data_IF_017035133131
#
_entry.id   IF_017035133131
#
_cell.length_a   1.000
_cell.length_b   1.000
_cell.length_c   1.000
_cell.angle_alpha   90.00
_cell.angle_beta   90.00
_cell.angle_gamma   90.00
#
_symmetry.space_group_name_H-M   'P 1'
#
loop_
_entity.id
_entity.type
_entity.pdbx_description
1 polymer ?
#
# COMPACT_ATOMS: atom_id res chain seq x y z
N UNK A 1 20.13 -23.24 -33.87
CA UNK A 1 19.23 -23.68 -33.10
C UNK A 1 19.64 -24.25 -31.62
N UNK A 2 20.42 -23.03 -30.79
CA UNK A 2 20.82 -24.07 -29.44
C UNK A 2 20.10 -22.62 -28.44
N UNK A 3 18.84 -23.04 -28.07
CA UNK A 3 18.58 -22.20 -27.04
C UNK A 3 19.31 -22.40 -25.80
N UNK A 4 20.73 -21.30 -25.25
CA UNK A 4 20.30 -20.82 -24.18
C UNK A 4 19.35 -20.92 -23.11
N UNK A 5 18.89 -21.63 -22.22
CA UNK A 5 18.03 -21.53 -21.24
C UNK A 5 19.11 -21.03 -20.12
N UNK A 6 18.47 -19.31 -19.71
CA UNK A 6 19.16 -18.74 -18.66
C UNK A 6 18.13 -19.15 -17.35
N UNK A 7 19.03 -19.70 -16.88
CA UNK A 7 18.72 -20.10 -15.26
C UNK A 7 18.76 -19.37 -14.32
N UNK A 8 17.86 -18.23 -14.09
CA UNK A 8 17.56 -17.18 -13.14
C UNK A 8 17.86 -18.42 -11.57
N UNK A 9 18.80 -18.64 -11.39
CA UNK A 9 19.17 -19.04 -9.57
C UNK A 9 18.64 -18.02 -9.00
N UNK A 10 17.29 -17.73 -8.19
CA UNK A 10 16.95 -17.43 -7.10
C UNK A 10 17.54 -18.32 -5.98
N UNK A 11 18.31 -18.22 -5.62
CA UNK A 11 19.07 -18.21 -4.16
C UNK A 11 17.94 -18.42 -3.08
N UNK A 12 17.34 -19.70 -3.47
CA UNK A 12 16.61 -20.15 -1.55
C UNK A 12 17.72 -20.35 -0.84
N UNK A 13 17.78 -19.32 0.20
CA UNK A 13 18.53 -19.88 1.57
C UNK A 13 17.34 -21.01 1.65
N UNK A 14 17.60 -21.72 2.19
CA UNK A 14 17.04 -22.80 2.70
C UNK A 14 17.19 -22.70 4.35
N UNK A 15 16.31 -21.98 5.11
CA UNK A 15 16.42 -22.41 6.30
C UNK A 15 15.81 -23.27 6.57
N UNK A 16 16.90 -24.28 7.63
CA UNK A 16 16.05 -25.61 8.23
C UNK A 16 15.24 -24.35 9.31
N UNK A 17 13.81 -24.69 9.15
CA UNK A 17 13.18 -24.57 10.37
C UNK A 17 13.19 -25.50 11.49
N UNK A 18 14.35 -25.03 12.36
CA UNK A 18 13.95 -25.76 14.18
C UNK A 18 12.30 -26.12 14.74
N UNK A 19 11.86 -26.89 14.73
CA UNK A 19 10.82 -26.89 15.60
C UNK A 19 10.54 -25.73 16.93
N UNK A 20 10.12 -24.43 16.56
CA UNK A 20 10.25 -23.58 17.47
C UNK A 20 8.36 -23.82 18.11
N UNK A 21 8.48 -23.50 19.37
CA UNK A 21 7.26 -23.80 20.44
C UNK A 21 6.46 -22.50 19.70
N UNK A 22 5.13 -22.63 20.15
CA UNK A 22 4.69 -21.69 19.12
C UNK A 22 3.95 -20.60 20.95
N UNK A 23 4.87 -19.48 20.55
CA UNK A 23 4.71 -18.25 21.60
C UNK A 23 3.44 -17.88 21.00
N UNK A 24 2.49 -17.90 21.87
CA UNK A 24 1.51 -16.72 20.99
C UNK A 24 2.11 -15.38 20.74
N UNK A 25 1.90 -14.69 19.97
CA UNK A 25 2.52 -13.81 19.62
C UNK A 25 1.28 -12.74 19.40
N UNK A 26 1.38 -11.95 21.02
CA UNK A 26 0.11 -11.12 21.53
C UNK A 26 0.75 -9.81 20.37
N UNK A 27 -0.52 -9.22 20.04
CA UNK A 27 -0.79 -8.31 18.97
C UNK A 27 -1.90 -7.82 18.90
N UNK A 28 -2.00 -6.06 19.01
CA UNK A 28 -3.22 -5.06 19.09
C UNK A 28 -3.99 -5.17 17.63
N UNK A 29 -4.92 -5.53 16.78
CA UNK A 29 -4.92 -5.45 15.27
C UNK A 29 -6.22 -4.17 15.47
N UNK A 30 -6.20 -3.10 14.79
CA UNK A 30 -7.44 -2.34 14.86
C UNK A 30 -7.77 -2.30 13.62
N UNK A 31 -9.22 -2.27 13.61
CA UNK A 31 -10.23 -2.52 12.14
C UNK A 31 -10.99 -1.31 12.35
N UNK A 32 -11.45 -0.37 10.95
CA UNK A 32 -12.25 0.40 11.03
C UNK A 32 -13.53 -0.17 11.08
N UNK A 33 -14.36 1.00 11.91
CA UNK A 33 -15.71 0.61 12.27
C UNK A 33 -16.31 0.22 11.09
N UNK A 34 -17.68 0.20 11.03
CA UNK A 34 -19.22 0.86 10.28
C UNK A 34 -18.89 2.50 10.86
N UNK A 35 -19.37 3.04 10.09
CA UNK A 35 -19.36 4.61 9.62
C UNK A 35 -20.86 5.20 10.47
N UNK A 36 -21.64 3.77 10.71
CA UNK A 36 -23.21 4.69 11.64
C UNK A 36 -23.11 3.63 12.93
N UNK A 37 -22.16 2.86 13.11
CA UNK A 37 -22.01 2.24 14.22
C UNK A 37 -20.73 1.75 14.59
N UNK A 38 -20.33 2.45 15.96
CA UNK A 38 -19.00 2.66 16.02
C UNK A 38 -18.56 1.10 16.76
N UNK A 39 -20.09 0.59 17.34
CA UNK A 39 -19.58 -0.86 17.73
C UNK A 39 -19.38 -1.87 16.90
N UNK A 40 -19.46 -1.79 15.37
CA UNK A 40 -19.41 -3.14 14.56
C UNK A 40 -18.73 -2.89 13.56
N UNK A 41 -17.60 -3.59 13.03
CA UNK A 41 -16.69 -4.09 12.46
C UNK A 41 -17.39 -3.39 10.93
N UNK A 42 -16.30 -2.47 10.00
CA UNK A 42 -16.54 -2.10 8.43
C UNK A 42 -17.04 -3.61 8.03
N UNK A 43 -17.99 -3.21 7.15
CA UNK A 43 -18.81 -4.66 6.19
C UNK A 43 -17.42 -5.60 5.46
N UNK A 44 -16.56 -4.64 5.07
CA UNK A 44 -15.70 -5.57 3.89
C UNK A 44 -14.29 -5.96 5.00
N UNK A 45 -14.62 -5.84 6.36
CA UNK A 45 -13.40 -6.12 7.26
C UNK A 45 -14.42 -6.98 8.37
N UNK A 46 -15.35 -7.23 8.36
CA UNK A 46 -16.16 -7.95 9.72
C UNK A 46 -15.59 -9.49 9.27
N UNK A 47 -16.16 -10.21 8.55
CA UNK A 47 -15.72 -11.34 8.38
C UNK A 47 -13.76 -11.80 8.88
N UNK A 48 -13.20 -10.94 8.65
CA UNK A 48 -11.47 -11.08 9.13
C UNK A 48 -12.07 -10.75 10.20
N UNK A 49 -12.33 -9.60 10.74
CA UNK A 49 -12.43 -8.88 12.69
C UNK A 49 -12.79 -10.56 13.05
N UNK A 50 -14.18 -10.75 13.09
CA UNK A 50 -14.47 -12.45 13.55
C UNK A 50 -13.57 -13.31 13.87
N UNK A 51 -13.13 -13.51 12.58
CA UNK A 51 -12.10 -14.73 12.45
C UNK A 51 -10.53 -14.53 13.47
N UNK A 52 -10.21 -13.16 13.59
CA UNK A 52 -9.37 -12.96 14.28
C UNK A 52 -9.48 -12.88 15.94
N UNK A 53 -10.65 -12.63 15.98
CA UNK A 53 -11.26 -12.39 17.12
C UNK A 53 -11.73 -13.69 18.00
N UNK A 54 -12.13 -14.82 17.45
CA UNK A 54 -12.03 -16.07 17.38
C UNK A 54 -11.30 -16.97 17.76
N UNK A 55 -9.74 -16.27 17.46
CA UNK A 55 -8.68 -17.45 17.30
C UNK A 55 -7.81 -16.63 18.31
N UNK A 56 -8.21 -15.11 19.32
CA UNK A 56 -8.02 -15.04 20.84
C UNK A 56 -6.94 -13.42 20.55
N UNK A 57 -6.81 -12.92 19.39
CA UNK A 57 -6.20 -11.72 18.76
C UNK A 57 -6.85 -10.89 19.87
N UNK A 58 -6.32 -9.50 20.16
CA UNK A 58 -6.69 -8.15 20.30
C UNK A 58 -7.45 -7.63 19.31
N UNK A 59 -8.48 -7.15 19.03
CA UNK A 59 -9.27 -6.96 18.34
C UNK A 59 -9.81 -5.53 18.25
N UNK A 60 -9.64 -4.74 17.89
CA UNK A 60 -10.18 -3.05 18.06
C UNK A 60 -10.81 -2.46 17.27
N UNK A 61 -11.69 -1.37 17.24
CA UNK A 61 -12.42 -0.77 16.32
C UNK A 61 -12.17 0.82 16.35
N UNK A 62 -11.77 1.37 15.35
CA UNK A 62 -11.79 2.63 14.99
C UNK A 62 -12.56 3.25 14.52
N UNK A 63 -13.15 4.53 15.29
CA UNK A 63 -14.47 4.79 14.83
C UNK A 63 -14.00 5.99 13.78
N UNK A 64 -14.57 5.31 12.38
CA UNK A 64 -14.47 5.75 11.03
C UNK A 64 -15.21 6.94 11.35
N UNK A 65 -15.97 7.65 11.59
CA UNK A 65 -17.13 8.46 11.96
C UNK A 65 -15.78 9.61 12.52
N UNK A 66 -15.61 9.38 13.93
CA UNK A 66 -14.60 10.52 14.54
C UNK A 66 -13.37 10.50 13.92
N UNK A 67 -12.64 9.29 13.47
CA UNK A 67 -11.70 9.62 12.88
C UNK A 67 -11.91 10.57 11.64
N UNK A 68 -12.98 10.55 10.64
CA UNK A 68 -13.12 11.84 9.83
C UNK A 68 -13.18 13.04 10.09
N UNK A 69 -13.50 13.11 11.65
CA UNK A 69 -13.55 14.40 12.41
C UNK A 69 -12.15 14.67 13.06
N UNK A 70 -11.57 14.11 12.29
CA UNK A 70 -9.66 14.09 13.14
C UNK A 70 -10.02 13.30 14.43
N UNK A 71 -10.41 13.29 15.21
CA UNK A 71 -10.59 12.48 16.76
C UNK A 71 -10.66 10.97 16.96
N UNK A 72 -9.68 10.31 16.35
CA UNK A 72 -8.96 8.73 17.11
C UNK A 72 -9.46 8.47 18.09
N UNK A 73 -11.01 7.43 17.95
CA UNK A 73 -11.44 6.81 19.32
C UNK A 73 -11.57 5.63 19.03
N UNK A 74 -11.17 4.82 20.17
CA UNK A 74 -10.68 3.06 20.10
C UNK A 74 -12.11 2.34 21.02
N UNK A 75 -12.94 1.34 20.77
CA UNK A 75 -13.61 0.91 21.07
C UNK A 75 -13.46 0.78 22.06
N UNK A 76 -11.99 -0.42 23.03
CA UNK A 76 -11.78 -0.55 23.78
C UNK A 76 -9.87 -0.31 24.06
N UNK A 77 -9.67 -0.41 25.45
CA UNK A 77 -8.12 0.07 25.43
C UNK A 77 -7.20 -1.44 24.85
N UNK A 78 -6.14 -1.48 24.75
CA UNK A 78 -4.67 -2.02 24.47
C UNK A 78 -4.45 -2.74 25.14
N UNK A 79 -4.01 -4.19 24.91
CA UNK A 79 -3.45 -4.79 25.64
C UNK A 79 -1.47 -4.58 25.79
N UNK A 80 -1.46 -4.85 27.03
CA UNK A 80 -0.33 -4.27 27.06
C UNK A 80 1.12 -5.18 26.32
N UNK A 81 2.07 -4.48 26.64
CA UNK A 81 3.23 -5.21 25.70
C UNK A 81 3.00 -5.57 24.17
N UNK A 82 1.87 -5.69 23.41
CA UNK A 82 1.89 -5.97 22.48
C UNK A 82 1.96 -4.81 20.97
N UNK A 83 2.64 -5.43 19.96
CA UNK A 83 2.47 -4.31 18.96
C UNK A 83 1.04 -4.08 18.31
N UNK A 84 1.15 -2.95 17.82
CA UNK A 84 -0.15 -2.62 17.29
C UNK A 84 -0.25 -2.37 16.10
N UNK A 85 -1.23 -3.01 14.98
CA UNK A 85 -1.31 -3.01 13.36
C UNK A 85 -2.44 -1.97 13.23
N UNK A 86 -2.68 -1.82 11.95
CA UNK A 86 -3.60 -1.27 11.66
C UNK A 86 -4.16 -2.70 10.28
N UNK A 87 -5.60 -2.64 10.26
CA UNK A 87 -5.76 -3.55 9.22
C UNK A 87 -7.33 -3.00 8.76
N UNK A 88 -7.09 -2.04 7.90
CA UNK A 88 -8.38 -1.38 7.15
C UNK A 88 -7.94 -0.76 5.67
N UNK A 89 -8.67 -0.27 4.96
CA UNK A 89 -8.17 0.37 4.03
C UNK A 89 -7.03 1.50 4.17
N UNK A 90 -6.01 1.32 2.64
CA UNK A 90 -4.89 2.81 3.10
C UNK A 90 -5.19 3.71 3.51
N UNK A 91 -4.70 4.04 4.45
CA UNK A 91 -4.50 5.65 5.22
C UNK A 91 -3.83 6.36 4.00
N UNK A 92 -4.02 7.85 4.19
CA UNK A 92 -3.43 9.03 3.42
C UNK A 92 -2.08 9.00 4.88
N UNK A 93 -0.88 9.93 4.30
CA UNK A 93 0.04 10.06 5.24
C UNK A 93 -0.63 10.55 6.60
N UNK A 94 -1.27 11.84 6.47
CA UNK A 94 -1.82 12.33 7.78
C UNK A 94 -2.79 11.70 8.63
N UNK A 95 -3.74 10.50 8.07
CA UNK A 95 -4.45 9.92 8.28
C UNK A 95 -3.95 8.95 9.14
N UNK A 96 -2.77 8.43 8.27
CA UNK A 96 -2.13 7.34 9.06
C UNK A 96 -0.94 7.74 10.01
N UNK A 97 -0.58 9.18 10.28
CA UNK A 97 -0.01 9.76 11.31
C UNK A 97 -0.97 10.05 12.32
N UNK A 98 -2.24 10.59 11.80
CA UNK A 98 -3.19 10.61 13.46
C UNK A 98 -3.49 9.52 14.03
N UNK A 99 -3.68 8.53 13.11
CA UNK A 99 -3.65 6.92 14.24
C UNK A 99 -2.41 6.24 14.75
N UNK A 100 -1.46 6.60 14.04
CA UNK A 100 -0.18 6.47 15.15
C UNK A 100 0.21 7.56 16.24
N UNK A 101 -0.57 8.16 16.63
CA UNK A 101 -0.21 9.57 17.18
C UNK A 101 -1.23 8.90 18.47
N UNK A 102 -2.65 8.88 17.85
CA UNK A 102 -3.77 8.31 18.85
C UNK A 102 -3.24 7.09 19.62
N UNK A 103 -2.61 5.80 18.75
CA UNK A 103 -1.72 4.76 19.31
C UNK A 103 -0.90 4.95 20.70
N UNK A 104 0.00 6.13 20.27
CA UNK A 104 1.43 6.63 21.01
C UNK A 104 0.64 7.29 22.29
N UNK A 105 -0.66 8.02 22.03
CA UNK A 105 -1.37 8.64 23.24
C UNK A 105 -1.75 7.73 24.23
N UNK A 106 -2.25 6.34 23.74
CA UNK A 106 -2.78 5.21 24.67
C UNK A 106 -1.46 4.23 25.44
N UNK A 107 -0.33 4.75 25.27
CA UNK A 107 1.23 4.32 25.74
C UNK A 107 1.26 2.84 25.13
N UNK A 108 1.26 2.91 23.49
CA UNK A 108 1.31 1.67 22.67
C UNK A 108 2.20 2.60 21.73
N UNK A 109 2.54 1.37 20.63
CA UNK A 109 3.69 1.92 19.73
C UNK A 109 2.90 1.28 18.13
N UNK A 110 2.38 2.01 17.32
CA UNK A 110 2.21 1.00 16.27
C UNK A 110 3.68 0.26 15.03
N UNK A 111 3.33 -0.78 15.10
CA UNK A 111 4.18 -1.73 14.56
C UNK A 111 4.84 -1.38 13.53
N UNK A 112 4.11 -0.70 12.44
CA UNK A 112 4.77 -0.23 11.08
C UNK A 112 4.57 0.85 11.78
N UNK A 113 6.31 1.51 11.40
CA UNK A 113 6.72 2.85 11.99
C UNK A 113 5.45 4.05 10.61
N UNK A 114 5.45 5.09 11.10
CA UNK A 114 4.63 6.12 10.08
C UNK A 114 6.16 6.32 8.58
N UNK A 115 6.73 6.03 8.93
CA UNK A 115 8.33 5.87 8.19
C UNK A 115 8.36 4.70 6.91
N UNK A 116 8.22 3.63 7.70
CA UNK A 116 8.09 2.14 6.92
C UNK A 116 6.63 2.24 6.22
N UNK A 117 5.74 2.94 6.95
CA UNK A 117 4.67 3.01 6.39
C UNK A 117 4.25 3.49 4.78
N UNK A 118 4.91 5.05 4.76
CA UNK A 118 5.03 6.02 3.65
C UNK A 118 6.30 5.47 2.54
N UNK A 119 7.28 5.02 3.18
CA UNK A 119 8.45 4.12 2.47
C UNK A 119 7.68 3.13 1.34
N UNK A 120 6.66 1.87 1.70
CA UNK A 120 5.91 1.10 0.88
C UNK A 120 4.75 1.54 0.59
N UNK A 121 4.26 2.33 0.68
CA UNK A 121 2.76 2.73 0.34
C UNK A 121 3.15 3.89 -0.66
N UNK A 122 4.37 4.77 -0.52
CA UNK A 122 4.71 6.05 -1.77
C UNK A 122 5.48 5.12 -3.22
N UNK A 123 5.19 5.12 -4.19
CA UNK A 123 6.23 4.48 -5.37
C UNK A 123 7.68 5.06 -5.27
N UNK A 124 7.82 6.54 -4.56
CA UNK A 124 9.21 7.21 -4.40
C UNK A 124 10.06 6.31 -2.76
N UNK A 125 8.80 5.37 -2.10
CA UNK A 125 10.20 5.15 -1.08
C UNK A 125 10.58 3.71 -1.32
N UNK A 126 9.83 3.14 -2.57
CA UNK A 126 10.46 1.73 -3.09
C UNK A 126 11.14 1.62 -4.38
N UNK A 127 11.26 2.37 -5.39
CA UNK A 127 11.17 2.57 -6.84
C UNK A 127 12.44 2.53 -7.35
N UNK A 128 13.12 2.83 -6.40
CA UNK A 128 14.80 3.27 -6.52
C UNK A 128 15.45 1.32 -6.37
N UNK A 129 15.34 0.87 -4.94
CA UNK A 129 15.43 -0.06 -4.62
C UNK A 129 15.20 -1.28 -6.00
N UNK A 130 13.86 -1.12 -6.41
CA UNK A 130 13.38 -1.88 -7.62
C UNK A 130 13.47 -1.35 -8.87
N UNK A 131 14.31 -0.33 -9.47
CA UNK A 131 14.52 0.17 -10.90
C UNK A 131 14.66 -0.67 -11.97
N UNK A 132 15.63 -1.76 -11.97
CA UNK A 132 15.75 -2.51 -12.31
C UNK A 132 14.88 -3.68 -12.79
N UNK A 133 13.96 -3.88 -12.29
CA UNK A 133 12.74 -5.18 -12.05
C UNK A 133 11.68 -4.19 -12.46
N UNK A 134 11.38 -3.36 -12.74
CA UNK A 134 10.04 -2.18 -12.99
C UNK A 134 10.00 -1.21 -14.23
N UNK A 135 9.36 -1.17 -14.90
CA UNK A 135 9.10 -0.68 -15.55
C UNK A 135 9.66 1.49 -15.39
N UNK A 136 10.00 1.67 -16.77
CA UNK A 136 10.45 3.11 -16.32
C UNK A 136 9.93 4.09 -15.78
N UNK A 137 9.77 4.62 -14.81
CA UNK A 137 9.19 5.87 -13.82
C UNK A 137 9.63 6.83 -13.82
N UNK A 138 9.27 7.82 -14.22
CA UNK A 138 9.42 9.77 -14.09
C UNK A 138 8.73 10.40 -12.73
N UNK A 139 9.42 10.78 -12.08
CA UNK A 139 8.23 11.77 -11.29
C UNK A 139 8.01 13.27 -11.53
N UNK A 140 6.79 13.46 -11.57
CA UNK A 140 7.27 14.74 -12.25
C UNK A 140 6.02 15.87 -11.09
N UNK A 141 6.08 17.35 -11.26
CA UNK A 141 5.14 18.15 -10.19
C UNK A 141 4.07 18.75 -11.49
N UNK A 142 3.04 19.01 -11.18
CA UNK A 142 2.17 19.88 -11.84
C UNK A 142 3.07 21.52 -12.58
N UNK A 143 2.64 21.40 -13.21
CA UNK A 143 3.39 22.67 -14.24
C UNK A 143 4.67 22.38 -14.45
N UNK A 144 5.23 21.28 -14.61
CA UNK A 144 6.92 20.64 -15.48
C UNK A 144 5.68 20.68 -17.25
N UNK A 145 7.31 21.09 -17.95
CA UNK A 145 6.85 21.14 -19.08
C UNK A 145 6.56 19.67 -20.10
N UNK A 146 5.55 18.92 -19.68
CA UNK A 146 5.01 17.50 -19.88
C UNK A 146 5.30 17.44 -21.59
N UNK A 147 5.18 18.63 -22.39
CA UNK A 147 5.54 18.31 -23.55
C UNK A 147 6.64 18.10 -24.05
N UNK A 148 8.11 18.86 -23.36
CA UNK A 148 9.20 18.88 -23.88
C UNK A 148 9.32 17.29 -22.99
N UNK A 149 9.12 16.92 -21.83
CA UNK A 149 9.45 15.92 -21.09
C UNK A 149 9.38 14.62 -22.20
N UNK A 150 7.51 14.91 -22.83
CA UNK A 150 7.82 13.38 -23.77
C UNK A 150 8.43 13.20 -24.63
N UNK A 151 8.62 14.79 -25.63
CA UNK A 151 9.28 14.79 -26.35
C UNK A 151 10.86 14.18 -26.41
N UNK A 152 11.59 14.55 -25.26
CA UNK A 152 12.64 13.93 -24.45
C UNK A 152 12.59 12.27 -24.67
N UNK A 153 11.32 11.93 -23.66
CA UNK A 153 11.61 10.31 -23.24
C UNK A 153 11.04 9.60 -24.46
N UNK A 154 10.23 9.75 -25.21
CA UNK A 154 10.00 9.15 -26.81
C UNK A 154 9.32 7.69 -26.37
N UNK A 155 8.11 7.39 -24.70
CA UNK A 155 7.84 6.36 -24.60
C UNK A 155 6.52 5.84 -25.65
N UNK A 156 6.35 4.80 -26.14
CA UNK A 156 4.97 5.05 -26.80
C UNK A 156 3.77 5.05 -26.30
N UNK A 157 3.74 4.88 -24.80
CA UNK A 157 2.52 5.62 -23.97
C UNK A 157 3.17 5.33 -22.54
N UNK A 158 2.24 6.62 -21.65
CA UNK A 158 2.71 6.58 -20.25
C UNK A 158 1.16 5.96 -19.65
N UNK A 159 1.78 5.27 -18.72
CA UNK A 159 0.81 4.96 -17.60
C UNK A 159 0.92 6.21 -16.27
N UNK A 160 -0.05 6.96 -16.17
CA UNK A 160 -0.73 8.11 -15.37
C UNK A 160 -0.98 7.97 -14.18
N UNK A 161 -0.62 8.49 -13.08
CA UNK A 161 -0.86 7.76 -11.42
C UNK A 161 -0.34 9.16 -10.65
N UNK A 162 -0.91 8.68 -9.61
CA UNK A 162 -0.39 9.83 -8.22
C UNK A 162 0.67 8.76 -7.41
N UNK A 163 1.51 9.18 -6.34
CA UNK A 163 2.68 8.21 -5.94
C UNK A 163 2.07 6.80 -4.99
N UNK A 164 0.34 6.70 -5.22
CA UNK A 164 -0.58 5.53 -4.42
C UNK A 164 -0.95 4.54 -5.81
N UNK A 165 -2.14 5.44 -6.12
CA UNK A 165 -2.94 5.00 -7.16
C UNK A 165 -3.13 5.30 -8.42
N UNK A 166 -3.69 4.78 -9.25
CA UNK A 166 -4.39 4.91 -10.61
C UNK A 166 -5.60 5.76 -10.53
N UNK A 167 -6.36 5.91 -11.64
CA UNK A 167 -7.51 6.01 -12.14
C UNK A 167 -8.24 4.44 -12.10
N UNK A 168 -9.49 4.58 -11.43
CA UNK A 168 -10.03 2.83 -11.66
C UNK A 168 -11.69 3.35 -12.68
N UNK A 169 -11.63 4.16 -13.55
CA UNK A 169 -13.07 5.14 -14.43
C UNK A 169 -12.52 3.99 -15.36
N UNK A 170 -13.65 4.00 -16.66
CA UNK A 170 -13.77 3.92 -17.83
C UNK A 170 -13.11 4.48 -18.61
N UNK A 171 -12.18 5.35 -18.42
CA UNK A 171 -10.58 6.42 -18.65
C UNK A 171 -9.31 5.34 -18.21
N UNK A 172 -9.14 4.68 -18.83
CA UNK A 172 -7.51 3.85 -18.37
C UNK A 172 -6.46 5.27 -18.41
N UNK A 173 -6.05 4.67 -17.35
CA UNK A 173 -4.66 5.62 -17.05
C UNK A 173 -3.51 5.59 -17.97
N UNK A 174 -4.31 5.41 -19.32
CA UNK A 174 -2.64 5.31 -20.05
C UNK A 174 -3.25 6.59 -21.10
N UNK A 175 -2.07 7.54 -21.28
CA UNK A 175 -1.57 8.59 -22.28
C UNK A 175 -0.67 8.19 -22.92
N UNK A 176 -0.80 8.88 -24.63
CA UNK A 176 0.38 8.85 -25.37
C UNK A 176 0.88 10.00 -25.92
N UNK A 177 0.11 11.10 -25.39
CA UNK A 177 0.65 12.50 -25.83
C UNK A 177 0.31 13.70 -23.93
N UNK A 178 1.13 14.59 -23.65
CA UNK A 178 0.96 16.06 -23.41
C UNK A 178 -0.59 16.04 -22.89
N UNK A 179 -1.99 16.30 -23.74
CA UNK A 179 -3.27 16.63 -23.55
C UNK A 179 -3.74 15.81 -22.74
N UNK A 180 -4.18 14.17 -23.30
CA UNK A 180 -4.31 13.01 -22.69
C UNK A 180 -3.48 12.94 -21.06
N UNK A 181 -2.28 13.36 -20.90
CA UNK A 181 -1.54 13.62 -18.63
C UNK A 181 -2.23 13.90 -18.66
N UNK A 182 -2.74 15.28 -19.21
CA UNK A 182 -3.35 16.73 -18.66
C UNK A 182 -4.93 16.32 -17.92
N UNK A 183 -5.61 15.46 -19.13
CA UNK A 183 -6.78 14.99 -18.60
C UNK A 183 -6.96 14.21 -17.45
N UNK A 184 -5.88 13.30 -17.63
CA UNK A 184 -5.99 12.11 -16.66
C UNK A 184 -5.88 12.48 -15.33
N UNK A 185 -4.40 13.64 -15.24
CA UNK A 185 -4.11 14.20 -13.86
C UNK A 185 -5.93 15.03 -13.57
N UNK A 186 -6.21 15.89 -14.61
CA UNK A 186 -7.41 16.78 -13.96
C UNK A 186 -9.22 15.50 -13.56
N UNK A 187 -8.90 14.00 -14.16
CA UNK A 187 -9.78 13.51 -13.68
C UNK A 187 -9.61 12.53 -12.33
N UNK A 188 -8.21 12.33 -11.95
CA UNK A 188 -7.50 12.20 -10.35
C UNK A 188 -8.04 13.05 -9.80
N UNK A 189 -7.71 14.68 -10.12
CA UNK A 189 -8.19 14.86 -9.12
C UNK A 189 -9.62 15.10 -8.78
N UNK A 190 -10.27 14.98 -9.81
CA UNK A 190 -11.91 15.05 -9.94
C UNK A 190 -12.67 13.81 -9.21
N UNK A 191 -12.19 13.12 -9.04
CA UNK A 191 -12.53 11.61 -8.94
C UNK A 191 -12.31 11.58 -7.50
N UNK A 192 -11.27 11.60 -7.00
CA UNK A 192 -10.11 11.76 -5.74
C UNK A 192 -9.75 12.76 -4.67
N UNK A 193 -10.45 14.17 -5.41
CA UNK A 193 -10.22 15.28 -4.55
C UNK A 193 -8.84 16.16 -5.22
N UNK A 194 -7.98 15.13 -4.38
CA UNK A 194 -5.89 15.75 -4.90
C UNK A 194 -5.62 14.77 -4.92
N UNK A 195 -4.45 15.01 -5.51
CA UNK A 195 -3.11 14.20 -5.84
C UNK A 195 -2.67 13.95 -4.77
N UNK A 196 -2.30 12.86 -4.33
CA UNK A 196 -1.49 12.20 -3.17
C UNK A 196 0.20 12.37 -4.07
N UNK A 197 0.64 13.51 -3.41
CA UNK A 197 1.98 14.24 -3.17
C UNK A 197 1.80 14.58 -4.96
N UNK A 198 2.84 13.96 -6.04
CA UNK A 198 3.06 14.38 -7.29
C UNK A 198 2.24 13.20 -7.85
N UNK A 199 3.12 13.38 -9.83
CA UNK A 199 2.55 12.49 -10.47
C UNK A 199 3.93 11.76 -10.72
N UNK A 200 3.59 10.22 -11.19
CA UNK A 200 4.70 9.33 -12.12
C UNK A 200 3.67 9.03 -13.15
N UNK A 201 4.63 9.16 -14.25
CA UNK A 201 4.26 8.74 -15.55
C UNK A 201 5.35 7.27 -15.25
N UNK A 202 4.57 6.32 -15.54
CA UNK A 202 5.60 5.35 -15.87
C UNK A 202 5.76 4.35 -17.74
N UNK A 203 6.57 4.08 -17.85
CA UNK A 203 6.55 3.45 -19.46
C UNK A 203 5.42 2.42 -19.00
N UNK A 204 4.91 2.41 -20.56
CA UNK A 204 4.07 1.28 -21.02
C UNK A 204 4.64 -0.19 -21.28
N UNK A 205 4.55 -1.04 -20.69
CA UNK A 205 5.27 -2.47 -21.26
C UNK A 205 4.23 -3.12 -21.52
N UNK A 206 4.67 -4.32 -22.19
CA UNK A 206 3.84 -5.15 -22.67
C UNK A 206 3.87 -6.62 -21.52
N UNK A 207 2.79 -6.68 -20.74
CA UNK A 207 3.14 -7.60 -19.53
C UNK A 207 1.62 -8.68 -19.85
N UNK A 208 2.58 -10.08 -19.70
CA UNK A 208 1.88 -10.85 -19.87
C UNK A 208 0.80 -11.18 -18.98
N UNK A 209 -0.59 -11.10 -19.43
CA UNK A 209 -1.70 -10.69 -18.18
C UNK A 209 -1.56 -11.95 -17.19
N UNK A 210 -1.14 -12.72 -17.44
CA UNK A 210 -1.52 -14.11 -16.21
C UNK A 210 -0.24 -14.16 -15.68
N UNK A 211 0.67 -13.65 -16.00
CA UNK A 211 1.77 -13.57 -14.83
C UNK A 211 2.17 -12.38 -13.86
N UNK A 212 1.17 -12.03 -13.36
CA UNK A 212 0.35 -11.08 -12.34
C UNK A 212 0.90 -11.88 -10.68
N UNK A 213 1.45 -12.24 -10.35
CA UNK A 213 1.63 -12.72 -8.89
C UNK A 213 1.70 -11.83 -7.49
N UNK A 214 1.24 -11.97 -6.50
CA UNK A 214 0.90 -10.77 -5.35
C UNK A 214 1.83 -11.99 -4.15
N UNK A 215 2.30 -10.96 -3.60
CA UNK A 215 2.98 -11.91 -2.18
C UNK A 215 2.55 -11.40 -1.08
N UNK A 216 2.62 -11.89 -0.25
CA UNK A 216 2.44 -11.50 1.18
C UNK A 216 3.42 -12.36 1.96
N UNK A 217 3.99 -11.33 2.32
CA UNK A 217 5.42 -11.24 3.21
C UNK A 217 5.24 -10.83 4.45
N UNK A 218 5.59 -11.85 5.71
CA UNK A 218 5.25 -11.69 7.23
C UNK A 218 6.93 -11.91 7.68
N UNK A 219 7.96 -11.12 8.40
CA UNK A 219 9.25 -11.18 8.85
C UNK A 219 8.50 -11.97 10.31
N UNK A 220 9.34 -13.02 10.24
CA UNK A 220 8.87 -13.90 11.97
C UNK A 220 10.23 -13.73 12.64
N UNK A 221 9.97 -12.10 12.95
CA UNK A 221 10.75 -12.33 14.49
C UNK A 221 9.59 -11.17 15.14
N UNK A 222 8.74 -10.27 15.13
CA UNK A 222 7.17 -9.84 15.19
C UNK A 222 6.61 -9.76 14.40
N UNK A 223 5.40 -10.19 13.91
CA UNK A 223 4.32 -10.07 13.23
C UNK A 223 4.08 -8.44 12.36
N UNK A 224 4.48 -8.53 11.12
CA UNK A 224 3.88 -6.89 10.35
C UNK A 224 2.87 -7.40 9.14
N UNK A 225 1.64 -6.88 9.23
CA UNK A 225 0.71 -7.00 8.20
C UNK A 225 1.10 -5.39 8.01
N UNK A 226 1.53 -5.42 6.76
CA UNK A 226 1.68 -4.09 5.79
C UNK A 226 1.40 -5.24 4.45
N UNK A 227 0.06 -4.82 3.66
CA UNK A 227 -0.43 -5.10 2.16
C UNK A 227 0.78 -4.32 1.09
N UNK A 228 1.84 -5.12 0.89
CA UNK A 228 2.93 -4.87 0.31
C UNK A 228 2.56 -5.29 -0.70
N UNK A 229 1.87 -4.52 -1.95
CA UNK A 229 1.94 -5.02 -3.12
C UNK A 229 2.80 -4.91 -4.06
N UNK A 230 3.84 -5.98 -4.26
CA UNK A 230 5.22 -5.84 -4.72
C UNK A 230 4.28 -6.79 -5.92
N UNK A 231 3.94 -6.13 -7.39
CA UNK A 231 3.73 -6.50 -8.18
C UNK A 231 5.07 -7.06 -9.41
N UNK A 232 5.89 -7.48 -8.83
CA UNK A 232 7.04 -8.50 -9.34
C UNK A 232 5.98 -9.23 -11.07
N UNK A 233 6.52 -8.34 -12.08
CA UNK A 233 6.25 -8.78 -13.38
C UNK A 233 7.56 -9.32 -14.11
N UNK A 234 7.21 -10.89 -14.26
CA UNK A 234 8.54 -11.71 -14.97
C UNK A 234 8.02 -11.40 -16.36
N UNK A 235 9.46 -10.44 -16.77
CA UNK A 235 9.58 -10.57 -18.53
C UNK A 235 9.86 -11.57 -18.92
#
# INVERSE_FOLDING_TARGET
>A
MTTSRIRYVIRYFKFQCHPFSFEIIYMNIIYPSDYFDSSKADEIFEAEYHSAKESGLSCLLLSTQHASNGKDKFSKGFELNAPVIWRGRMLKSDEYKSLSNAVDQNGRNMLVSLEDYLSNHHITGWYKSCEKYTPDTLFLKEGDGFEQIINQLKWPAYFVKDYVKSLTTSRVSIATNAEEIQEIISSIKKFRGNIEEEISLRKVEDIIKTSERRYFYLEITCILLTTLFLILLLK
#
